data_IF_286248839421
#
_entry.id   IF_286248839421
#
_cell.length_a   1.000
_cell.length_b   1.000
_cell.length_c   1.000
_cell.angle_alpha   90.00
_cell.angle_beta   90.00
_cell.angle_gamma   90.00
#
_symmetry.space_group_name_H-M   'P 1'
#
loop_
_entity.id
_entity.type
_entity.pdbx_description
1 polymer ?
#
# COMPACT_ATOMS: atom_id res chain seq x y z
N UNK A 1 11.29 -31.63 -40.65
CA UNK A 1 10.51 -31.59 -39.00
C UNK A 1 10.99 -30.14 -37.76
N UNK A 2 10.45 -29.52 -38.42
CA UNK A 2 10.79 -28.54 -37.31
C UNK A 2 9.50 -27.96 -36.74
N UNK A 3 9.58 -28.33 -35.05
CA UNK A 3 8.51 -27.75 -34.24
C UNK A 3 9.49 -27.55 -33.02
N UNK A 4 10.17 -26.54 -33.37
CA UNK A 4 11.02 -26.36 -31.56
C UNK A 4 9.57 -25.22 -31.35
N UNK A 5 8.78 -25.73 -30.19
CA UNK A 5 7.87 -25.15 -29.23
C UNK A 5 8.91 -24.07 -28.89
N UNK A 6 9.07 -22.98 -29.19
CA UNK A 6 9.63 -21.67 -28.59
C UNK A 6 8.53 -21.19 -27.25
N UNK A 7 8.94 -21.71 -25.95
CA UNK A 7 8.83 -20.95 -24.88
C UNK A 7 8.42 -19.66 -24.99
N UNK A 8 7.35 -19.35 -24.73
CA UNK A 8 7.40 -17.75 -24.93
C UNK A 8 7.83 -17.37 -23.78
N UNK A 9 8.73 -16.58 -23.63
CA UNK A 9 9.47 -15.46 -22.50
C UNK A 9 8.24 -14.46 -22.16
N UNK A 10 7.36 -15.52 -21.33
CA UNK A 10 6.41 -14.19 -20.69
C UNK A 10 7.11 -12.87 -20.27
N UNK A 11 7.49 -11.79 -20.53
CA UNK A 11 8.19 -10.47 -20.30
C UNK A 11 7.57 -10.20 -19.37
N UNK A 12 8.86 -10.35 -18.42
CA UNK A 12 8.59 -9.58 -16.75
C UNK A 12 8.51 -8.07 -16.41
N UNK A 13 8.51 -7.08 -18.10
CA UNK A 13 8.48 -5.86 -17.88
C UNK A 13 7.26 -5.39 -18.08
N UNK A 14 5.98 -5.77 -17.71
CA UNK A 14 5.21 -4.99 -18.12
C UNK A 14 4.58 -3.86 -17.21
N UNK A 15 4.90 -2.57 -17.95
CA UNK A 15 4.52 -1.29 -16.85
C UNK A 15 3.01 -1.36 -16.27
N UNK A 16 2.36 -1.43 -15.42
CA UNK A 16 0.95 -1.26 -14.47
C UNK A 16 0.30 -0.06 -14.94
N UNK A 17 -0.68 -0.34 -16.04
CA UNK A 17 -1.08 0.90 -16.56
C UNK A 17 -2.17 1.59 -15.58
N UNK A 18 -2.50 2.97 -16.23
CA UNK A 18 -2.85 4.03 -15.06
C UNK A 18 -4.46 3.37 -14.90
N UNK A 19 -5.05 2.89 -15.84
CA UNK A 19 -6.50 2.02 -15.26
C UNK A 19 -6.00 1.48 -14.05
N UNK A 20 -5.48 0.25 -14.20
CA UNK A 20 -5.30 -0.36 -13.01
C UNK A 20 -4.83 -0.37 -11.44
N UNK A 21 -3.83 1.12 -11.78
CA UNK A 21 -3.50 2.40 -10.70
C UNK A 21 -4.66 2.64 -9.93
N UNK A 22 -5.39 3.25 -10.75
CA UNK A 22 -6.38 3.85 -10.37
C UNK A 22 -7.90 3.12 -9.46
N UNK A 23 -7.52 1.76 -10.35
CA UNK A 23 -8.57 0.95 -9.75
C UNK A 23 -7.88 0.74 -7.78
N UNK A 24 -6.81 0.68 -8.01
CA UNK A 24 -5.88 0.35 -6.51
C UNK A 24 -6.51 1.09 -5.74
N UNK A 25 -5.79 2.89 -6.04
CA UNK A 25 -5.78 3.51 -5.09
C UNK A 25 -7.68 3.85 -4.92
N UNK A 26 -8.55 4.05 -5.57
CA UNK A 26 -10.02 3.82 -5.42
C UNK A 26 -10.26 2.67 -4.39
N UNK A 27 -9.13 1.34 -4.04
CA UNK A 27 -9.69 0.41 -3.29
C UNK A 27 -9.37 0.60 -2.22
N UNK A 28 -8.17 1.65 -1.92
CA UNK A 28 -6.92 1.93 -0.81
C UNK A 28 -8.33 2.99 -0.37
N UNK A 29 -9.37 3.58 -0.40
CA UNK A 29 -9.88 4.35 0.19
C UNK A 29 -11.31 3.41 1.67
N UNK A 30 -10.78 1.92 1.35
CA UNK A 30 -12.05 1.50 2.41
C UNK A 30 -10.65 0.34 2.96
N UNK A 31 -9.53 1.04 3.68
CA UNK A 31 -8.41 -0.12 3.74
C UNK A 31 -8.32 1.08 5.28
N UNK A 32 -8.50 0.31 6.15
CA UNK A 32 -8.13 1.26 7.44
C UNK A 32 -7.08 0.76 7.59
N UNK A 33 -5.64 1.59 8.50
CA UNK A 33 -4.75 1.46 8.80
C UNK A 33 -4.09 1.85 10.33
N UNK A 34 -3.82 0.81 11.12
CA UNK A 34 -2.91 0.89 12.36
C UNK A 34 -1.79 0.51 12.02
N UNK A 35 -0.99 0.82 13.94
CA UNK A 35 -0.06 0.41 14.12
C UNK A 35 0.28 0.12 15.50
N UNK A 36 0.61 -1.72 15.57
CA UNK A 36 0.75 -2.25 16.68
C UNK A 36 2.67 -2.46 16.50
N UNK A 37 3.24 -2.56 17.59
CA UNK A 37 4.60 -2.67 17.57
C UNK A 37 4.55 -4.35 17.97
N UNK A 38 4.13 -4.63 18.64
CA UNK A 38 4.47 -5.97 19.22
C UNK A 38 4.22 -7.20 17.86
N UNK A 39 3.22 -6.99 16.44
CA UNK A 39 3.57 -7.85 15.83
C UNK A 39 5.00 -8.44 15.23
N UNK A 40 5.03 -9.64 14.91
CA UNK A 40 6.28 -10.47 14.58
C UNK A 40 6.84 -9.81 13.43
N UNK A 41 5.91 -9.75 12.45
CA UNK A 41 6.69 -8.83 11.03
C UNK A 41 6.39 -7.13 10.91
N UNK A 42 7.14 -7.41 9.72
CA UNK A 42 6.88 -5.69 9.74
C UNK A 42 5.54 -4.87 9.17
N UNK A 43 4.33 -5.43 8.79
CA UNK A 43 3.32 -5.72 8.15
C UNK A 43 2.01 -6.80 8.74
N UNK A 44 0.98 -6.66 8.68
CA UNK A 44 0.45 -8.13 8.22
C UNK A 44 -1.05 -7.13 7.59
N UNK A 45 -2.17 -7.63 6.56
CA UNK A 45 -3.08 -7.66 6.10
C UNK A 45 -4.47 -8.33 6.86
N UNK A 46 -5.36 -7.78 7.43
CA UNK A 46 -6.58 -8.66 7.71
C UNK A 46 -7.68 -8.20 6.50
N UNK A 47 -7.88 -9.14 5.68
CA UNK A 47 -8.84 -8.84 4.17
C UNK A 47 -10.49 -8.81 4.93
N UNK A 48 -10.45 -9.86 5.93
CA UNK A 48 -11.93 -9.40 6.48
C UNK A 48 -12.50 -8.45 7.36
N UNK A 49 -11.57 -7.67 7.88
CA UNK A 49 -11.50 -6.18 8.32
C UNK A 49 -11.42 -5.16 7.53
N UNK A 50 -10.80 -5.75 6.41
CA UNK A 50 -9.87 -4.27 5.38
C UNK A 50 -9.22 -3.72 6.42
N UNK A 51 -8.10 -4.21 6.82
CA UNK A 51 -6.99 -3.47 8.34
C UNK A 51 -5.79 -3.96 7.61
N UNK A 52 -4.91 -2.98 7.37
CA UNK A 52 -3.60 -3.25 7.61
C UNK A 52 -3.20 -2.62 9.00
N UNK A 53 -1.99 -3.47 9.62
CA UNK A 53 -1.20 -3.54 11.09
C UNK A 53 0.56 -3.33 10.22
N UNK A 54 1.13 -2.50 10.85
CA UNK A 54 2.44 -1.50 10.43
C UNK A 54 2.81 -1.82 11.62
N UNK A 55 4.34 -2.24 11.61
CA UNK A 55 5.59 -2.40 12.78
C UNK A 55 6.08 -1.42 12.81
N UNK A 56 5.75 -0.12 13.31
CA UNK A 56 6.94 1.52 13.00
C UNK A 56 8.47 0.78 13.71
N UNK A 57 8.51 0.08 14.79
CA UNK A 57 9.64 -0.37 14.99
C UNK A 57 10.60 -1.17 14.37
N UNK A 58 10.05 -2.06 13.56
CA UNK A 58 10.70 -2.82 12.78
C UNK A 58 11.22 -2.35 11.78
N UNK A 59 10.25 -1.10 10.89
CA UNK A 59 11.16 -0.07 9.53
C UNK A 59 12.11 0.61 10.38
N UNK A 60 12.39 0.74 11.67
CA UNK A 60 13.70 2.01 11.96
C UNK A 60 13.67 3.04 11.49
N UNK A 61 12.74 3.85 11.29
CA UNK A 61 12.83 5.03 10.81
C UNK A 61 12.81 5.15 8.87
N UNK A 62 13.11 3.98 8.22
CA UNK A 62 13.05 3.99 6.71
C UNK A 62 11.89 4.01 6.36
N UNK A 63 11.44 4.64 5.64
CA UNK A 63 10.03 5.66 4.77
C UNK A 63 10.05 4.40 3.90
N UNK A 64 11.09 4.40 3.35
CA UNK A 64 10.76 3.80 1.47
C UNK A 64 10.20 1.80 1.86
N UNK A 65 10.93 1.40 3.28
CA UNK A 65 10.87 0.21 3.26
C UNK A 65 9.22 0.25 4.07
N UNK A 66 8.89 1.05 4.54
CA UNK A 66 7.00 1.23 5.50
C UNK A 66 6.40 1.57 4.29
N UNK A 67 6.68 1.88 2.78
CA UNK A 67 5.68 2.60 1.79
C UNK A 67 5.60 1.40 1.20
N UNK A 68 6.83 -0.01 0.87
CA UNK A 68 6.68 -1.11 0.29
C UNK A 68 5.78 -1.75 1.23
N UNK A 69 6.33 -2.38 2.25
CA UNK A 69 5.26 -2.96 3.23
C UNK A 69 3.78 -2.66 3.35
N UNK A 70 3.75 -0.65 3.71
CA UNK A 70 2.68 -0.24 3.21
C UNK A 70 1.77 -1.37 2.21
N UNK A 71 2.46 -0.94 0.63
CA UNK A 71 1.71 -1.43 -0.61
C UNK A 71 1.10 -3.23 -0.55
N UNK A 72 2.58 -3.82 -0.18
CA UNK A 72 2.42 -5.13 -0.16
C UNK A 72 1.47 -5.87 0.98
N UNK A 73 0.64 -4.99 1.90
CA UNK A 73 -0.25 -4.96 2.41
C UNK A 73 -1.47 -4.74 1.82
N UNK A 74 -1.66 -3.59 1.32
CA UNK A 74 -2.67 -3.16 1.31
C UNK A 74 -3.37 -3.97 -0.65
N UNK A 75 -2.27 -4.33 -1.16
CA UNK A 75 -2.78 -5.46 -2.31
C UNK A 75 -2.87 -7.00 -1.94
N UNK A 76 -2.93 -7.69 -1.03
CA UNK A 76 -3.01 -8.60 -0.77
C UNK A 76 -4.52 -8.29 -0.12
N UNK A 77 -5.08 -7.06 0.83
CA UNK A 77 -6.27 -6.70 1.05
C UNK A 77 -7.31 -6.74 -0.41
N UNK A 78 -6.69 -6.38 -1.40
CA UNK A 78 -7.56 -6.18 -2.76
C UNK A 78 -7.76 -7.50 -3.49
N UNK A 79 -7.09 -8.31 -2.71
CA UNK A 79 -7.17 -9.69 -3.42
C UNK A 79 -5.99 -10.22 -4.51
N UNK A 80 -5.23 -9.21 -4.66
CA UNK A 80 -3.99 -10.09 -5.85
C UNK A 80 -3.25 -10.97 -4.81
N UNK A 81 -2.54 -11.85 -5.45
CA UNK A 81 -1.57 -12.83 -5.15
C UNK A 81 -0.36 -12.72 -4.97
N UNK A 82 0.60 -13.38 -3.83
CA UNK A 82 1.87 -12.97 -3.84
C UNK A 82 3.07 -12.15 -4.90
N UNK A 83 3.15 -12.77 -6.24
CA UNK A 83 3.37 -12.51 -7.06
C UNK A 83 3.75 -11.49 -7.58
N UNK A 84 1.84 -10.94 -8.13
CA UNK A 84 1.15 -9.60 -8.36
C UNK A 84 1.72 -8.78 -7.76
N UNK A 85 1.15 -9.18 -6.07
CA UNK A 85 1.52 -8.09 -5.23
C UNK A 85 3.61 -7.67 -5.33
N UNK A 86 4.16 -8.42 -5.60
CA UNK A 86 5.56 -7.90 -5.13
C UNK A 86 5.91 -7.06 -6.68
N UNK A 87 5.31 -7.62 -7.84
CA UNK A 87 5.21 -6.81 -8.95
C UNK A 87 4.83 -5.37 -8.89
N UNK A 88 3.40 -5.38 -8.42
CA UNK A 88 2.75 -4.09 -8.68
C UNK A 88 3.23 -3.11 -7.53
N UNK A 89 3.71 -4.01 -6.10
CA UNK A 89 4.32 -2.71 -5.04
C UNK A 89 5.17 -2.03 -5.54
N UNK A 90 6.63 -2.39 -6.49
CA UNK A 90 7.85 -1.66 -6.34
C UNK A 90 7.25 -0.87 -7.52
N UNK A 91 6.46 -0.99 -8.40
CA UNK A 91 6.00 -0.12 -9.59
C UNK A 91 4.83 1.47 -8.96
N UNK A 92 3.97 0.72 -8.35
CA UNK A 92 3.28 1.56 -7.80
C UNK A 92 4.07 2.71 -6.81
N UNK A 93 5.01 2.54 -6.04
CA UNK A 93 5.69 3.33 -4.97
C UNK A 93 6.10 4.27 -5.34
N UNK A 94 6.78 4.06 -6.79
CA UNK A 94 7.47 5.23 -7.74
C UNK A 94 6.59 6.38 -8.19
N UNK A 95 5.23 5.95 -8.36
CA UNK A 95 4.08 7.00 -8.69
C UNK A 95 3.87 8.39 -7.46
N UNK A 96 4.45 9.24 -8.57
CA UNK A 96 4.33 10.49 -7.31
C UNK A 96 3.20 10.58 -6.35
N UNK A 97 1.38 10.76 -7.23
CA UNK A 97 0.60 11.15 -6.70
C UNK A 97 -0.18 9.40 -5.31
N UNK A 98 0.44 7.90 -6.19
CA UNK A 98 0.03 6.99 -4.63
C UNK A 98 0.84 7.50 -3.94
N UNK A 99 2.37 7.28 -3.54
CA UNK A 99 3.00 7.57 -3.07
C UNK A 99 2.64 8.97 -2.12
N UNK A 100 2.27 9.83 -2.00
CA UNK A 100 2.02 10.79 -1.84
C UNK A 100 0.24 10.21 -0.58
N UNK A 101 -0.32 9.68 -1.34
CA UNK A 101 -1.55 9.16 -0.80
C UNK A 101 -1.23 7.89 -0.05
N UNK A 102 -0.35 7.33 -0.33
CA UNK A 102 0.04 6.22 0.93
C UNK A 102 0.41 6.72 2.53
N UNK A 103 1.29 7.81 1.98
CA UNK A 103 1.88 9.23 2.76
C UNK A 103 0.46 9.79 3.89
N UNK A 104 0.28 9.95 3.01
CA UNK A 104 -1.35 10.78 3.69
C UNK A 104 -2.12 9.60 4.68
N UNK A 105 -2.43 8.78 4.37
CA UNK A 105 -2.77 7.39 4.99
C UNK A 105 -1.81 7.06 6.07
N UNK A 106 -0.70 7.33 6.49
CA UNK A 106 0.35 6.66 6.88
C UNK A 106 0.22 7.76 8.20
N UNK A 107 0.35 9.18 7.38
CA UNK A 107 0.31 10.41 8.95
C UNK A 107 -1.28 10.22 9.28
N UNK A 108 -1.86 9.91 9.21
CA UNK A 108 -3.22 10.18 9.63
C UNK A 108 -3.39 8.80 10.77
N UNK A 109 -3.14 8.00 10.17
CA UNK A 109 -3.47 6.57 11.11
C UNK A 109 -2.20 6.69 12.43
N UNK A 110 -1.02 7.65 11.69
CA UNK A 110 0.12 7.85 13.19
C UNK A 110 -0.62 9.03 13.97
N UNK A 111 -1.00 9.79 13.69
CA UNK A 111 -1.80 10.86 14.02
C UNK A 111 -3.11 10.56 15.26
N UNK A 112 -3.67 10.01 14.81
CA UNK A 112 -5.37 8.59 15.52
C UNK A 112 -4.64 8.23 16.77
N UNK A 113 -3.11 7.50 16.36
CA UNK A 113 -2.69 6.56 17.19
C UNK A 113 -2.08 7.39 18.43
N UNK A 114 -1.37 8.66 18.65
CA UNK A 114 -0.63 9.40 19.10
C UNK A 114 -2.03 10.19 20.05
N UNK A 115 -2.90 10.53 19.27
CA UNK A 115 -3.82 11.43 19.94
C UNK A 115 -5.10 10.57 19.67
N UNK A 116 -5.76 9.83 20.52
CA UNK A 116 -6.70 9.35 20.07
C UNK A 116 -8.38 9.90 20.30
N UNK A 117 -7.67 11.57 20.94
CA UNK A 117 -9.24 12.03 21.62
C UNK A 117 -9.19 13.67 20.09
N UNK A 118 -8.26 13.61 19.70
CA UNK A 118 -8.14 14.57 18.48
C UNK A 118 -9.53 14.34 17.62
N UNK A 119 -10.50 15.57 17.39
CA UNK A 119 -11.72 15.75 16.28
C UNK A 119 -10.43 15.95 15.79
N UNK A 120 -10.00 15.04 14.24
CA UNK A 120 -9.37 15.96 13.11
C UNK A 120 -10.02 17.22 13.06
N UNK A 121 -9.03 18.24 12.68
CA UNK A 121 -9.45 19.49 12.44
C UNK A 121 -9.79 19.97 11.10
N UNK A 122 -11.27 19.67 11.12
CA UNK A 122 -11.97 20.20 9.57
C UNK A 122 -11.08 21.29 9.26
N UNK A 123 -10.25 21.16 7.97
CA UNK A 123 -9.63 22.68 7.39
C UNK A 123 -10.71 23.29 7.09
N UNK A 124 -11.61 24.04 7.64
CA UNK A 124 -11.98 25.29 7.31
C UNK A 124 -11.92 25.67 5.67
N UNK A 125 -12.43 25.47 4.80
CA UNK A 125 -12.36 26.11 3.66
C UNK A 125 -12.77 27.32 3.58
N UNK A 126 -11.48 28.06 3.48
CA UNK A 126 -11.41 29.33 3.60
C UNK A 126 -11.98 30.12 2.72
N UNK A 127 -13.45 30.40 2.21
CA UNK A 127 -14.00 31.20 1.07
C UNK A 127 -13.32 32.26 1.28
N UNK A 128 -12.48 32.51 0.06
CA UNK A 128 -12.29 34.22 0.01
C UNK A 128 -12.00 34.20 -1.18
#
# INVERSE_FOLDING_TARGET
MNELKTKENLSSDQEIDEQKINEIVRKLERINLKFDNRIKGYGFSDPEEKEIILNLKRHKGDINELLNTFWHEALHIIGYDEDETIKIAGQIEKIPYARELAMKMIIKALIKKISPSSKVYKLKKSNS
#
